data_IF_058387552953
#
_entry.id   IF_058387552953
#
_cell.length_a   1.000
_cell.length_b   1.000
_cell.length_c   1.000
_cell.angle_alpha   90.00
_cell.angle_beta   90.00
_cell.angle_gamma   90.00
#
_symmetry.space_group_name_H-M   'P 1'
#
loop_
_entity.id
_entity.type
_entity.pdbx_description
1 polymer ?
#
# COMPACT_ATOMS: atom_id res chain seq x y z
N UNK A 1 -11.23 3.51 9.40
CA UNK A 1 -11.54 5.15 8.45
C UNK A 1 -10.03 5.26 7.78
N UNK A 2 -9.95 5.45 6.43
CA UNK A 2 -8.81 5.54 5.82
C UNK A 2 -7.94 6.92 5.90
N UNK A 3 -8.62 8.51 6.41
CA UNK A 3 -7.65 9.27 6.51
C UNK A 3 -6.55 8.97 8.20
N UNK A 4 -7.36 8.55 8.90
CA UNK A 4 -6.04 8.46 10.01
C UNK A 4 -5.70 7.44 9.67
N UNK A 5 -5.53 6.82 8.79
CA UNK A 5 -3.84 5.79 8.03
C UNK A 5 -3.04 6.97 7.70
N UNK A 6 -3.43 8.22 7.05
CA UNK A 6 -2.93 8.88 6.45
C UNK A 6 -1.76 10.08 7.45
N UNK A 7 -2.30 10.01 8.72
CA UNK A 7 -1.62 10.52 9.86
C UNK A 7 -0.98 9.35 10.56
N UNK A 8 -0.63 8.31 9.82
CA UNK A 8 0.49 7.13 10.35
C UNK A 8 1.88 7.72 10.63
N UNK A 9 2.18 7.86 11.97
CA UNK A 9 4.10 8.61 11.17
C UNK A 9 4.65 7.07 11.40
N UNK A 10 5.57 6.17 10.42
CA UNK A 10 6.57 5.32 10.78
C UNK A 10 7.46 5.74 11.61
N UNK A 11 7.87 5.20 13.15
CA UNK A 11 9.13 4.99 13.75
C UNK A 11 10.74 4.65 13.00
N UNK A 12 11.38 5.48 11.92
CA UNK A 12 12.58 5.04 11.12
C UNK A 12 11.99 4.10 10.28
N UNK A 13 12.92 3.17 9.91
CA UNK A 13 12.32 2.31 8.59
C UNK A 13 11.25 0.86 9.13
N UNK A 14 11.29 0.71 9.90
CA UNK A 14 10.03 0.01 10.47
C UNK A 14 8.86 -0.39 9.81
N UNK A 15 8.26 -1.37 9.36
CA UNK A 15 6.59 -1.40 8.77
C UNK A 15 5.84 -1.31 9.96
N UNK A 16 5.14 -0.21 9.50
CA UNK A 16 3.63 -0.21 10.65
C UNK A 16 2.40 -0.48 10.38
N UNK A 17 1.85 -1.13 10.97
CA UNK A 17 0.83 -1.73 10.25
C UNK A 17 0.08 -0.76 10.30
N UNK A 18 -1.08 -1.11 9.04
CA UNK A 18 -2.09 -0.14 8.28
C UNK A 18 -1.25 1.34 7.97
N UNK A 19 -0.42 1.66 8.21
CA UNK A 19 0.74 2.81 7.70
C UNK A 19 0.38 2.79 5.83
N UNK A 20 0.02 3.48 5.37
CA UNK A 20 -0.07 3.62 3.38
C UNK A 20 1.43 3.57 3.12
N UNK A 21 2.07 2.84 2.25
CA UNK A 21 3.16 3.26 1.02
C UNK A 21 3.08 3.51 0.09
N UNK A 22 3.70 4.89 -0.29
CA UNK A 22 3.93 5.54 -1.50
C UNK A 22 5.03 4.88 -2.35
N UNK A 23 4.96 4.93 -3.51
CA UNK A 23 6.00 4.66 -4.52
C UNK A 23 6.65 5.70 -4.33
N UNK A 24 8.23 6.20 -4.32
CA UNK A 24 9.06 7.30 -4.29
C UNK A 24 9.27 7.56 -5.98
N UNK A 25 8.02 7.94 -6.35
CA UNK A 25 8.29 8.15 -7.95
C UNK A 25 7.03 9.25 -8.85
N UNK A 26 7.69 10.09 -8.86
CA UNK A 26 6.93 11.09 -9.46
C UNK A 26 6.02 10.62 -10.74
N UNK A 27 6.21 9.82 -11.46
CA UNK A 27 5.74 9.49 -12.90
C UNK A 27 4.59 8.46 -12.46
N UNK A 28 4.57 7.96 -10.83
CA UNK A 28 3.16 7.04 -10.68
C UNK A 28 2.66 7.42 -9.71
N UNK A 29 3.41 8.67 -8.67
CA UNK A 29 2.51 9.34 -7.11
C UNK A 29 2.85 10.74 -7.47
N UNK A 30 2.10 11.58 -7.63
CA UNK A 30 1.89 12.80 -8.11
C UNK A 30 1.17 13.70 -7.52
N UNK A 31 1.51 15.39 -7.29
CA UNK A 31 0.65 16.04 -6.71
C UNK A 31 -0.72 15.99 -7.04
N UNK A 32 -1.21 15.92 -7.98
CA UNK A 32 -2.23 15.28 -8.61
C UNK A 32 -3.17 14.40 -7.96
N UNK A 33 -2.79 12.87 -7.63
CA UNK A 33 -2.99 11.64 -7.10
C UNK A 33 -3.33 11.91 -5.36
N UNK A 34 -2.19 12.27 -4.66
CA UNK A 34 -2.44 13.11 -3.47
C UNK A 34 -3.46 13.67 -3.01
N UNK A 35 -3.73 14.63 -3.92
CA UNK A 35 -5.09 15.75 -3.60
C UNK A 35 -6.07 14.78 -3.94
N UNK A 36 -6.51 14.01 -4.78
CA UNK A 36 -7.74 13.61 -4.80
C UNK A 36 -7.75 12.16 -3.97
N UNK A 37 -6.61 11.86 -3.58
CA UNK A 37 -6.43 10.51 -1.94
C UNK A 37 -7.08 11.64 -1.09
N UNK A 38 -6.86 12.96 -1.09
CA UNK A 38 -7.40 14.36 -0.24
C UNK A 38 -8.59 14.75 -0.08
N UNK A 39 -8.99 14.60 -1.50
CA UNK A 39 -10.26 15.24 -1.49
C UNK A 39 -11.70 15.91 -1.03
N UNK A 40 -11.61 15.04 0.04
CA UNK A 40 -13.05 15.09 1.28
C UNK A 40 -12.99 15.34 2.50
N UNK A 41 -13.07 16.65 2.80
CA UNK A 41 -13.34 16.95 3.70
C UNK A 41 -14.95 16.93 4.96
N UNK A 42 -14.83 16.84 6.17
CA UNK A 42 -15.64 16.61 7.02
C UNK A 42 -16.03 18.50 7.04
N UNK A 43 -17.47 18.63 6.88
CA UNK A 43 -18.08 19.15 6.87
C UNK A 43 -19.43 19.29 7.64
N UNK A 44 -19.65 20.49 8.58
CA UNK A 44 -20.88 20.41 9.31
C UNK A 44 -22.07 21.22 8.04
N UNK A 45 -23.11 20.25 7.60
CA UNK A 45 -24.21 20.88 6.96
C UNK A 45 -25.59 20.70 7.81
N UNK A 46 -26.17 21.80 7.36
CA UNK A 46 -27.72 21.39 7.89
C UNK A 46 -28.71 20.71 6.80
N UNK A 47 -29.34 19.46 7.65
CA UNK A 47 -29.98 18.49 6.57
C UNK A 47 -30.84 18.15 7.61
N UNK A 48 -32.39 18.47 6.89
CA UNK A 48 -33.58 18.06 7.65
C UNK A 48 -34.29 18.85 9.06
N UNK A 49 -33.37 19.95 9.46
CA UNK A 49 -33.32 20.76 10.38
C UNK A 49 -32.37 20.19 11.28
N UNK A 50 -31.46 19.16 11.35
CA UNK A 50 -30.60 19.32 12.06
C UNK A 50 -29.13 19.20 11.26
N UNK A 51 -28.06 19.96 12.18
CA UNK A 51 -26.49 19.09 11.80
C UNK A 51 -26.19 18.15 11.75
N UNK A 52 -25.51 18.08 10.97
CA UNK A 52 -24.77 16.50 10.24
C UNK A 52 -23.13 16.93 9.92
N UNK A 53 -22.45 16.02 10.49
CA UNK A 53 -21.10 16.21 9.69
C UNK A 53 -21.25 15.40 8.78
N UNK A 54 -20.86 15.88 7.71
CA UNK A 54 -20.67 14.78 6.11
C UNK A 54 -19.34 15.11 5.51
N UNK A 55 -19.08 14.08 4.79
CA UNK A 55 -17.78 14.27 3.86
C UNK A 55 -18.25 14.42 3.22
N UNK A 56 -17.55 15.67 2.18
CA UNK A 56 -17.83 16.52 1.28
C UNK A 56 -16.30 16.82 0.31
N UNK A 57 -16.65 16.33 -0.78
CA UNK A 57 -15.34 16.95 -2.29
C UNK A 57 -15.59 18.09 -2.23
N UNK A 58 -16.18 19.33 -1.80
CA UNK A 58 -16.55 20.51 -2.54
C UNK A 58 -16.34 20.59 -4.95
N UNK A 59 -16.66 19.26 -5.16
CA UNK A 59 -16.45 19.25 -6.35
C UNK A 59 -14.98 18.92 -6.97
N UNK A 60 -14.40 18.69 -5.87
CA UNK A 60 -12.90 18.21 -6.50
C UNK A 60 -13.08 16.64 -6.84
N UNK A 61 -12.01 15.87 -7.96
CA UNK A 61 -12.08 14.98 -8.03
C UNK A 61 -11.61 13.91 -7.46
N UNK A 62 -12.00 12.94 -7.07
CA UNK A 62 -11.76 11.89 -5.84
C UNK A 62 -11.57 10.52 -6.23
N UNK A 63 -11.32 10.17 -7.37
CA UNK A 63 -11.34 8.76 -8.25
C UNK A 63 -10.44 8.42 -7.42
N UNK A 64 -9.26 8.33 -7.48
CA UNK A 64 -7.96 7.71 -6.19
C UNK A 64 -8.71 7.42 -5.05
N UNK A 65 -9.08 8.71 -4.25
CA UNK A 65 -9.89 7.77 -2.99
C UNK A 65 -10.64 7.20 -2.96
N UNK A 66 -11.83 7.60 -3.60
CA UNK A 66 -12.99 5.82 -4.29
C UNK A 66 -12.42 4.26 -4.80
N UNK A 67 -11.14 4.53 -5.62
CA UNK A 67 -10.24 3.47 -5.69
C UNK A 67 -10.05 2.71 -4.35
N UNK A 68 -9.01 3.63 -3.61
CA UNK A 68 -8.79 3.47 -2.24
C UNK A 68 -9.38 2.46 -1.99
N UNK A 69 -10.56 3.33 -1.61
CA UNK A 69 -11.75 2.52 -0.69
C UNK A 69 -12.32 1.09 -0.71
N UNK A 70 -12.35 1.52 -2.35
CA UNK A 70 -12.72 -0.07 -2.82
C UNK A 70 -11.61 -1.47 -2.98
N UNK A 71 -10.42 -1.05 -3.26
CA UNK A 71 -9.27 -1.96 -3.23
C UNK A 71 -9.61 -2.47 -1.45
N UNK A 72 -9.37 -1.51 -0.25
CA UNK A 72 -9.41 -1.74 0.76
C UNK A 72 -10.74 -2.53 0.93
N UNK A 73 -11.72 -2.14 0.71
CA UNK A 73 -12.73 -2.72 1.19
C UNK A 73 -13.07 -4.69 0.54
N UNK A 74 -12.29 -4.67 -0.97
CA UNK A 74 -12.00 -6.15 -1.27
C UNK A 74 -10.86 -6.69 -0.14
N UNK A 75 -9.94 -5.99 -0.04
CA UNK A 75 -8.78 -7.19 0.64
C UNK A 75 -9.56 -6.96 1.80
N UNK A 76 -10.65 -6.42 2.74
CA UNK A 76 -11.00 -6.86 3.87
C UNK A 76 -11.82 -8.11 4.08
N UNK A 77 -13.14 -8.07 2.44
CA UNK A 77 -13.85 -9.20 2.26
C UNK A 77 -12.68 -9.92 1.81
N UNK A 78 -11.77 -10.29 1.47
CA UNK A 78 -11.16 -10.97 0.72
C UNK A 78 -10.20 -11.72 2.13
N UNK A 79 -9.93 -11.33 3.13
CA UNK A 79 -9.76 -11.90 4.44
C UNK A 79 -10.56 -12.88 4.97
N UNK A 80 -12.07 -12.07 5.47
CA UNK A 80 -13.00 -12.39 6.05
C UNK A 80 -14.12 -13.71 5.13
N UNK A 81 -13.71 -13.71 3.98
CA UNK A 81 -15.04 -14.24 3.18
C UNK A 81 -13.89 -15.54 2.60
N UNK A 82 -13.00 -15.14 2.14
CA UNK A 82 -12.10 -16.41 1.38
C UNK A 82 -10.86 -17.03 2.04
N UNK A 83 -10.40 -16.47 3.68
CA UNK A 83 -9.49 -16.61 4.08
C UNK A 83 -8.09 -16.67 3.88
N UNK A 84 -7.80 -15.54 2.88
CA UNK A 84 -6.81 -14.97 2.39
C UNK A 84 -5.59 -14.31 3.31
N UNK A 85 -4.76 -15.33 3.38
CA UNK A 85 -3.66 -14.89 4.14
C UNK A 85 -2.31 -14.10 3.81
N UNK A 86 -2.00 -12.84 4.59
CA UNK A 86 -0.97 -11.72 3.99
C UNK A 86 -0.05 -12.61 4.60
N UNK A 87 0.58 -13.06 5.83
CA UNK A 87 1.31 -13.70 6.46
C UNK A 87 1.94 -14.70 5.21
N UNK A 88 0.79 -15.89 4.91
CA UNK A 88 1.48 -16.84 3.81
C UNK A 88 1.76 -16.25 2.86
N UNK A 89 1.31 -14.98 1.66
CA UNK A 89 1.74 -14.41 0.58
C UNK A 89 2.88 -13.30 0.89
N UNK A 90 3.42 -12.87 2.09
CA UNK A 90 4.61 -12.46 2.16
C UNK A 90 5.93 -13.55 2.13
N UNK A 91 5.68 -14.32 3.02
CA UNK A 91 6.37 -15.42 2.93
C UNK A 91 6.79 -15.84 1.65
N UNK A 92 5.83 -16.02 0.64
CA UNK A 92 6.09 -16.48 -0.82
C UNK A 92 6.71 -15.44 -1.55
N UNK A 93 6.43 -14.76 -1.38
CA UNK A 93 7.12 -13.62 -1.79
C UNK A 93 8.52 -13.08 -1.61
N UNK A 94 8.85 -13.13 -0.32
CA UNK A 94 10.47 -13.23 0.03
C UNK A 94 11.20 -14.81 -0.74
N UNK A 95 10.47 -15.84 -0.60
CA UNK A 95 11.31 -17.00 -1.21
C UNK A 95 11.80 -16.66 -2.70
N UNK A 96 10.64 -15.73 -3.41
CA UNK A 96 10.94 -15.68 -4.40
C UNK A 96 11.99 -14.36 -5.19
N UNK A 97 12.01 -13.66 -4.24
CA UNK A 97 13.30 -12.72 -4.07
C UNK A 97 14.38 -13.18 -3.56
N UNK A 98 14.58 -14.14 -2.93
CA UNK A 98 15.49 -14.78 -2.18
C UNK A 98 16.24 -16.22 -3.04
N UNK A 99 14.95 -16.62 -4.04
CA UNK A 99 15.77 -17.61 -5.39
C UNK A 99 16.10 -16.73 -6.62
N UNK A 100 15.85 -15.30 -6.97
CA UNK A 100 16.31 -14.27 -7.82
C UNK A 100 17.57 -13.65 -7.18
N UNK A 101 18.15 -13.65 -6.17
CA UNK A 101 19.29 -13.35 -5.25
C UNK A 101 20.20 -14.25 -5.56
N UNK A 102 19.76 -15.30 -5.40
CA UNK A 102 20.36 -16.98 -4.95
C UNK A 102 20.60 -17.40 -6.70
N UNK A 103 20.71 -16.41 -8.08
CA UNK A 103 21.03 -17.15 -8.95
C UNK A 103 22.31 -16.71 -9.11
N UNK A 104 23.25 -17.72 -8.65
CA UNK A 104 24.68 -17.57 -9.02
C UNK A 104 25.19 -18.06 -10.25
N UNK A 105 25.94 -17.13 -11.11
CA UNK A 105 26.13 -17.27 -12.28
C UNK A 105 26.47 -18.21 -12.94
N UNK A 106 26.60 -19.06 -14.06
CA UNK A 106 27.26 -20.09 -14.76
C UNK A 106 28.77 -20.00 -14.06
N UNK A 107 29.39 -18.77 -14.19
CA UNK A 107 30.26 -18.52 -13.84
C UNK A 107 31.14 -18.21 -12.28
N UNK A 108 29.99 -17.98 -11.63
CA UNK A 108 30.44 -18.86 -10.22
C UNK A 108 30.44 -20.00 -9.30
N UNK A 109 29.32 -20.67 -10.57
CA UNK A 109 29.57 -22.35 -10.25
C UNK A 109 30.67 -22.62 -11.09
N UNK A 110 31.11 -22.58 -12.19
CA UNK A 110 32.74 -22.83 -12.43
C UNK A 110 33.85 -22.45 -12.14
N UNK A 111 33.97 -20.81 -10.98
CA UNK A 111 34.95 -20.97 -10.10
C UNK A 111 34.59 -21.96 -9.31
N UNK A 112 33.59 -22.08 -8.20
CA UNK A 112 33.50 -22.73 -7.15
C UNK A 112 34.15 -24.46 -7.41
N UNK A 113 33.87 -25.20 -8.77
CA UNK A 113 34.35 -26.43 -9.40
C UNK A 113 35.43 -26.28 -9.63
N UNK A 114 36.54 -25.38 -10.26
CA UNK A 114 37.38 -24.90 -10.53
C UNK A 114 38.81 -25.46 -9.31
N UNK A 115 38.29 -25.33 -7.68
CA UNK A 115 39.39 -25.73 -6.98
C UNK A 115 40.27 -24.76 -6.79
N UNK A 116 40.11 -23.79 -7.16
CA UNK A 116 41.07 -22.46 -6.82
C UNK A 116 41.12 -21.79 -5.52
N UNK A 117 40.77 -22.27 -4.13
CA UNK A 117 40.63 -22.11 -3.05
C UNK A 117 41.91 -22.62 -2.07
N UNK A 118 43.40 -22.40 -2.92
CA UNK A 118 44.65 -22.72 -1.76
C UNK A 118 45.55 -21.42 -2.32
#
# INVERSE_FOLDING_TARGET
QIYNRFTLTPEGDEPLPGAVHFPNNPDIFDLTEAQQLTAEEQVEKWVDGRKKILWDSKKRRNEALDCFVYALAALRISISRWQLDLSALLASLQEEDGAATNKKTLADYARALSGEDE
#
